data_IF_682337204536
#
_entry.id   IF_682337204536
#
_cell.length_a   1.000
_cell.length_b   1.000
_cell.length_c   1.000
_cell.angle_alpha   90.00
_cell.angle_beta   90.00
_cell.angle_gamma   90.00
#
_symmetry.space_group_name_H-M   'P 1'
#
loop_
_entity.id
_entity.type
_entity.pdbx_description
1 polymer ?
#
# COMPACT_ATOMS: atom_id res chain seq x y z
N UNK A 1 -18.43 9.75 19.51
CA UNK A 1 -16.91 9.06 20.28
C UNK A 1 -17.36 7.74 21.29
N UNK A 2 -17.73 6.76 20.45
CA UNK A 2 -18.28 5.22 21.53
C UNK A 2 -17.88 4.08 20.34
N UNK A 3 -16.99 3.90 19.68
CA UNK A 3 -16.33 3.39 18.47
C UNK A 3 -15.43 2.03 19.25
N UNK A 4 -14.53 2.62 19.67
CA UNK A 4 -13.34 1.79 20.49
C UNK A 4 -13.83 0.54 21.68
N UNK A 5 -14.64 0.84 22.56
CA UNK A 5 -14.62 -0.03 23.38
C UNK A 5 -15.28 -1.31 23.19
N UNK A 6 -15.81 -1.62 22.18
CA UNK A 6 -16.48 -2.91 21.95
C UNK A 6 -16.08 -4.08 20.84
N UNK A 7 -14.56 -3.90 20.68
CA UNK A 7 -13.91 -5.02 19.05
C UNK A 7 -14.07 -6.12 19.82
N UNK A 8 -13.83 -6.06 20.64
CA UNK A 8 -13.81 -7.66 21.44
C UNK A 8 -14.92 -8.45 21.47
N UNK A 9 -16.04 -7.87 21.56
CA UNK A 9 -17.27 -8.43 21.87
C UNK A 9 -17.80 -9.18 20.49
N UNK A 10 -17.60 -9.73 19.98
CA UNK A 10 -18.28 -10.46 18.75
C UNK A 10 -19.83 -10.62 18.21
N UNK A 11 -20.18 -9.47 18.49
CA UNK A 11 -21.91 -9.35 18.81
C UNK A 11 -22.70 -9.35 17.26
N UNK A 12 -23.89 -9.85 17.83
CA UNK A 12 -24.80 -10.02 16.63
C UNK A 12 -24.44 -8.40 15.97
N UNK A 13 -24.60 -7.22 16.85
CA UNK A 13 -24.99 -5.83 16.12
C UNK A 13 -24.08 -5.84 15.33
N UNK A 14 -22.56 -6.38 15.82
CA UNK A 14 -21.18 -5.24 14.91
C UNK A 14 -21.87 -6.39 13.10
N UNK A 15 -21.42 -7.62 13.40
CA UNK A 15 -21.86 -8.58 11.96
C UNK A 15 -22.53 -7.91 11.42
N UNK A 16 -23.75 -7.61 12.04
CA UNK A 16 -24.93 -6.92 11.41
C UNK A 16 -24.96 -6.18 10.08
N UNK A 17 -24.01 -5.12 11.12
CA UNK A 17 -23.66 -3.62 10.43
C UNK A 17 -22.50 -3.42 9.79
N UNK A 18 -21.42 -4.75 9.71
CA UNK A 18 -20.77 -5.23 9.19
C UNK A 18 -21.40 -5.71 7.60
N UNK A 19 -22.09 -6.90 7.73
CA UNK A 19 -22.92 -7.49 6.75
C UNK A 19 -23.73 -6.09 5.81
N UNK A 20 -24.21 -4.86 6.87
CA UNK A 20 -25.11 -4.10 6.35
C UNK A 20 -23.95 -3.08 5.14
N UNK A 21 -23.05 -2.86 5.87
CA UNK A 21 -21.58 -1.96 4.97
C UNK A 21 -21.10 -3.13 3.79
N UNK A 22 -21.24 -4.13 3.94
CA UNK A 22 -20.59 -5.21 2.89
C UNK A 22 -21.85 -4.85 1.63
N UNK A 23 -23.38 -4.98 2.42
CA UNK A 23 -24.11 -4.80 0.87
C UNK A 23 -24.30 -3.71 -0.14
N UNK A 24 -24.19 -2.56 0.64
CA UNK A 24 -24.25 -0.92 0.01
C UNK A 24 -22.68 -0.92 -0.30
N UNK A 25 -21.80 -1.16 -0.16
CA UNK A 25 -20.67 -0.90 -0.82
C UNK A 25 -20.10 -1.69 -1.83
N UNK A 26 -20.78 -2.92 -1.99
CA UNK A 26 -20.75 -4.01 -3.23
C UNK A 26 -21.01 -3.03 -4.51
N UNK A 27 -20.12 -3.30 -5.24
CA UNK A 27 -20.36 -3.22 -6.46
C UNK A 27 -20.79 -4.04 -7.50
N UNK A 28 -21.99 -3.42 -7.69
CA UNK A 28 -23.37 -4.16 -8.75
C UNK A 28 -23.03 -4.45 -10.28
N UNK A 29 -22.75 -3.10 -10.30
CA UNK A 29 -22.24 -2.98 -11.69
C UNK A 29 -21.33 -1.99 -12.28
N UNK A 30 -20.60 -1.99 -13.18
CA UNK A 30 -20.01 -1.02 -14.04
C UNK A 30 -20.25 -0.92 -15.89
N UNK A 31 -20.53 0.55 -15.83
CA UNK A 31 -19.61 0.41 -17.19
C UNK A 31 -18.42 0.92 -18.32
N UNK A 32 -18.43 0.03 -19.16
CA UNK A 32 -17.17 0.61 -19.86
C UNK A 32 -17.12 1.33 -20.30
N UNK A 33 -15.84 1.31 -20.96
CA UNK A 33 -15.62 2.78 -22.28
C UNK A 33 -16.37 2.87 -23.38
N UNK A 34 -17.29 1.54 -23.62
CA UNK A 34 -17.82 1.84 -25.18
C UNK A 34 -19.81 1.79 -24.94
N UNK A 35 -19.90 1.99 -22.92
CA UNK A 35 -21.02 2.28 -22.69
C UNK A 35 -22.16 0.87 -22.29
N UNK A 36 -21.13 0.14 -22.64
CA UNK A 36 -21.72 -1.38 -21.87
C UNK A 36 -21.74 -1.82 -20.64
N UNK A 37 -22.66 -1.81 -19.93
CA UNK A 37 -23.02 -2.18 -18.40
C UNK A 37 -22.94 -3.55 -18.35
N UNK A 38 -21.57 -3.69 -17.30
CA UNK A 38 -20.90 -4.91 -16.97
C UNK A 38 -21.08 -5.13 -15.38
N UNK A 39 -21.91 -6.74 -14.93
CA UNK A 39 -22.74 -6.60 -13.75
C UNK A 39 -21.91 -7.88 -13.20
N UNK A 40 -21.38 -8.93 -14.71
CA UNK A 40 -20.77 -10.29 -13.21
C UNK A 40 -19.26 -9.62 -13.19
N UNK A 41 -19.08 -10.43 -11.82
CA UNK A 41 -17.91 -10.39 -11.21
C UNK A 41 -16.93 -10.51 -11.88
N UNK A 42 -16.24 -11.33 -12.65
CA UNK A 42 -15.47 -11.65 -13.52
C UNK A 42 -15.04 -10.71 -14.22
N UNK A 43 -16.12 -9.92 -14.77
CA UNK A 43 -16.13 -8.88 -16.02
C UNK A 43 -15.52 -7.24 -15.57
N UNK A 44 -16.50 -7.08 -14.27
CA UNK A 44 -16.15 -6.08 -13.92
C UNK A 44 -14.61 -5.73 -13.03
N UNK A 45 -14.39 -7.36 -12.19
CA UNK A 45 -12.60 -7.28 -12.23
C UNK A 45 -11.77 -6.99 -13.09
N UNK A 46 -11.78 -7.57 -14.42
CA UNK A 46 -10.86 -6.95 -15.39
C UNK A 46 -11.27 -5.38 -16.14
N UNK A 47 -12.17 -5.43 -15.75
CA UNK A 47 -12.57 -3.97 -16.43
C UNK A 47 -11.35 -3.23 -15.27
N UNK A 48 -11.41 -3.16 -14.12
CA UNK A 48 -10.73 -2.59 -13.03
C UNK A 48 -9.50 -2.86 -13.50
N UNK A 49 -8.86 -3.93 -13.60
CA UNK A 49 -7.97 -4.87 -14.30
C UNK A 49 -6.97 -3.76 -15.05
N UNK A 50 -8.00 -3.62 -16.90
CA UNK A 50 -7.17 -3.27 -17.11
C UNK A 50 -7.34 -1.36 -17.57
N UNK A 51 -8.60 -0.84 -16.60
CA UNK A 51 -8.03 0.23 -16.37
C UNK A 51 -6.77 0.74 -15.64
N UNK A 52 -6.77 0.14 -14.72
CA UNK A 52 -5.34 0.86 -13.79
C UNK A 52 -3.91 0.09 -14.24
N UNK A 53 -4.14 -1.18 -15.11
CA UNK A 53 -3.29 -1.08 -15.47
C UNK A 53 -2.38 -0.18 -16.71
N UNK A 54 -3.74 -0.14 -17.58
CA UNK A 54 -3.42 1.12 -18.50
C UNK A 54 -3.04 2.54 -18.42
N UNK A 55 -3.37 2.56 -16.98
CA UNK A 55 -3.43 4.18 -16.29
C UNK A 55 -1.96 4.12 -15.73
N UNK A 56 -2.01 3.17 -15.30
CA UNK A 56 0.04 3.15 -14.13
C UNK A 56 0.94 2.50 -15.45
N UNK A 57 0.56 1.58 -16.11
CA UNK A 57 1.77 0.41 -16.67
C UNK A 57 1.49 0.88 -18.21
N UNK A 58 0.89 1.72 -18.95
CA UNK A 58 1.07 2.10 -20.30
C UNK A 58 2.22 2.51 -20.77
N UNK A 59 1.96 2.35 -22.58
CA UNK A 59 3.79 2.89 -22.78
C UNK A 59 4.48 4.53 -22.65
N UNK A 60 3.58 5.08 -21.81
CA UNK A 60 3.94 6.48 -21.38
C UNK A 60 5.57 6.25 -20.82
N UNK A 61 5.50 4.83 -20.16
CA UNK A 61 6.88 4.64 -18.85
C UNK A 61 8.39 4.47 -20.10
N UNK A 62 7.93 4.32 -21.59
CA UNK A 62 9.24 3.77 -22.82
C UNK A 62 9.57 5.36 -23.01
N UNK A 63 9.15 6.73 -22.40
CA UNK A 63 9.21 8.27 -22.86
C UNK A 63 10.74 8.31 -22.34
N UNK A 64 11.78 8.09 -22.79
CA UNK A 64 12.90 8.66 -21.61
C UNK A 64 12.79 10.16 -21.88
N UNK A 65 12.89 10.02 -19.99
CA UNK A 65 13.07 11.39 -18.93
C UNK A 65 14.34 12.37 -20.17
N UNK A 66 14.26 13.27 -20.80
CA UNK A 66 15.01 13.67 -21.10
C UNK A 66 16.18 14.34 -19.90
N UNK A 67 17.27 13.89 -19.36
CA UNK A 67 17.65 14.74 -18.73
C UNK A 67 18.03 16.38 -18.19
N UNK A 68 17.65 16.59 -19.68
CA UNK A 68 17.66 18.33 -19.71
C UNK A 68 16.41 19.11 -19.06
N UNK A 69 15.58 18.17 -19.45
CA UNK A 69 14.28 18.91 -18.65
C UNK A 69 14.35 18.55 -17.21
N UNK A 70 14.97 17.65 -16.72
CA UNK A 70 15.48 17.44 -15.19
C UNK A 70 16.31 18.67 -14.94
N UNK A 71 17.33 18.96 -15.30
CA UNK A 71 18.84 19.69 -15.02
C UNK A 71 18.24 21.04 -14.25
N UNK A 72 16.97 21.76 -14.53
CA UNK A 72 16.69 23.04 -14.07
C UNK A 72 16.46 22.95 -12.76
N UNK A 73 15.51 21.72 -12.30
CA UNK A 73 15.49 21.18 -11.25
C UNK A 73 16.83 20.61 -10.21
N UNK A 74 17.38 19.86 -11.11
CA UNK A 74 18.78 19.50 -10.44
C UNK A 74 19.53 20.41 -10.14
N UNK A 75 19.63 21.30 -9.65
CA UNK A 75 20.36 22.17 -8.85
C UNK A 75 20.98 21.82 -7.78
N UNK A 76 20.31 20.93 -7.27
CA UNK A 76 20.91 20.61 -5.95
C UNK A 76 21.73 18.89 -6.12
N UNK A 77 22.84 19.29 -6.45
CA UNK A 77 23.88 18.15 -6.44
C UNK A 77 23.79 17.69 -5.02
N UNK A 78 24.14 16.89 -4.77
CA UNK A 78 24.56 16.25 -3.61
C UNK A 78 25.93 16.56 -2.67
N UNK A 79 26.16 17.29 -1.80
CA UNK A 79 27.59 17.17 -1.27
C UNK A 79 28.08 16.15 -0.84
N UNK A 80 29.44 16.32 -0.79
CA UNK A 80 30.39 14.86 -0.82
C UNK A 80 29.80 14.72 0.56
N UNK A 81 29.75 15.13 1.75
CA UNK A 81 29.11 14.83 3.28
C UNK A 81 27.81 13.98 2.51
N UNK A 82 26.65 14.47 2.33
CA UNK A 82 25.79 14.11 1.97
C UNK A 82 25.58 12.30 0.88
N UNK A 83 26.35 12.19 0.11
CA UNK A 83 26.78 11.22 -0.89
C UNK A 83 27.47 10.39 0.28
N UNK A 84 28.15 11.12 1.21
CA UNK A 84 28.82 9.93 2.05
C UNK A 84 27.48 9.13 2.89
N UNK A 85 26.40 10.43 3.83
CA UNK A 85 25.59 9.38 4.38
C UNK A 85 24.31 8.65 3.95
N UNK A 86 24.56 8.67 2.92
CA UNK A 86 23.61 7.59 2.14
C UNK A 86 24.48 6.54 1.95
N UNK A 87 25.43 6.72 2.29
CA UNK A 87 26.63 5.16 1.69
C UNK A 87 26.27 4.52 3.57
N UNK A 88 26.15 4.75 4.39
CA UNK A 88 25.90 4.47 5.97
C UNK A 88 25.39 3.32 5.89
N UNK A 89 26.07 2.53 6.24
CA UNK A 89 24.87 1.27 6.27
C UNK A 89 23.52 1.41 7.35
N UNK A 90 22.48 0.87 7.23
CA UNK A 90 21.30 1.07 7.89
C UNK A 90 21.62 -0.11 9.45
N UNK A 91 21.39 0.57 10.44
CA UNK A 91 21.59 -0.72 11.56
C UNK A 91 20.57 -0.85 11.90
N UNK A 92 19.86 -1.57 12.89
CA UNK A 92 19.01 -2.23 13.65
C UNK A 92 17.66 -1.31 13.81
N UNK A 93 18.31 -0.84 15.05
CA UNK A 93 17.37 0.75 15.50
C UNK A 93 16.99 1.37 14.09
N UNK A 94 17.56 1.70 13.52
CA UNK A 94 16.87 2.55 12.31
C UNK A 94 15.56 1.86 11.77
N UNK A 95 15.77 0.37 11.72
CA UNK A 95 14.73 -0.18 11.02
C UNK A 95 13.68 -0.91 12.27
N UNK A 96 14.03 -0.59 13.34
CA UNK A 96 12.80 -0.49 14.40
C UNK A 96 12.09 0.86 14.67
N UNK A 97 12.87 1.94 14.77
CA UNK A 97 12.45 3.28 14.57
C UNK A 97 11.96 3.05 13.81
N UNK A 98 11.57 2.87 12.41
CA UNK A 98 10.97 2.40 11.18
C UNK A 98 9.77 2.24 10.98
N UNK A 99 9.57 0.28 11.82
CA UNK A 99 8.56 -0.18 11.69
C UNK A 99 7.67 0.40 12.96
N UNK A 100 8.23 1.17 14.08
CA UNK A 100 7.81 1.69 15.01
C UNK A 100 6.80 3.08 15.12
N UNK A 101 7.70 3.87 14.08
CA UNK A 101 6.67 4.96 13.74
C UNK A 101 5.65 4.69 12.92
N UNK A 102 5.41 3.17 12.25
CA UNK A 102 3.93 3.34 11.60
C UNK A 102 2.85 3.30 12.75
N UNK A 103 1.79 3.89 12.09
CA UNK A 103 0.83 4.15 12.91
C UNK A 103 -0.16 2.82 12.74
N UNK A 104 -0.53 2.18 14.58
CA UNK A 104 -1.21 1.16 14.51
C UNK A 104 -2.49 1.22 13.91
N UNK A 105 -3.12 2.10 13.53
CA UNK A 105 -4.44 2.24 12.71
C UNK A 105 -4.44 2.18 11.18
N UNK A 106 -2.72 1.70 10.83
CA UNK A 106 -2.76 1.50 9.54
C UNK A 106 -2.97 0.30 8.77
N UNK A 107 -4.15 0.15 7.86
CA UNK A 107 -4.85 -1.08 7.23
C UNK A 107 -3.43 -2.30 7.32
N UNK A 108 -3.22 -3.33 7.64
CA UNK A 108 -2.56 -4.52 6.98
C UNK A 108 -2.43 -4.69 6.06
N UNK A 109 -1.34 -5.51 5.16
CA UNK A 109 -1.21 -6.02 4.02
C UNK A 109 -2.28 -7.57 3.94
N UNK A 110 -1.99 -8.15 2.71
CA UNK A 110 -2.69 -9.28 3.12
C UNK A 110 -2.41 -10.53 3.55
N UNK A 111 -0.94 -10.21 4.72
CA UNK A 111 -0.85 -11.16 5.61
C UNK A 111 -1.46 -11.14 6.66
N UNK A 112 -2.29 -9.66 6.80
CA UNK A 112 -3.36 -9.80 8.14
C UNK A 112 -2.24 -9.47 9.31
N UNK A 113 -1.19 -8.78 9.42
CA UNK A 113 -0.48 -8.45 10.11
C UNK A 113 -0.43 -6.92 10.33
N UNK A 114 -0.65 -6.16 11.62
CA UNK A 114 -0.55 -4.85 11.74
C UNK A 114 0.77 -4.03 12.28
N UNK A 115 0.92 -2.84 12.11
CA UNK A 115 2.12 -2.37 12.94
C UNK A 115 1.92 -2.97 14.15
N UNK A 116 0.46 -2.54 14.71
CA UNK A 116 0.53 -2.83 16.63
C UNK A 116 0.88 -4.34 16.68
N UNK A 117 0.73 -5.38 15.98
CA UNK A 117 1.29 -6.60 15.96
C UNK A 117 2.76 -6.96 16.08
N UNK A 118 3.78 -6.32 15.12
CA UNK A 118 4.90 -5.80 14.91
C UNK A 118 5.85 -5.35 16.31
N UNK A 119 4.77 -4.32 16.65
CA UNK A 119 5.86 -3.50 18.01
C UNK A 119 5.19 -4.59 19.37
N UNK A 120 4.04 -4.87 19.54
CA UNK A 120 3.91 -5.81 20.50
C UNK A 120 4.94 -7.16 20.50
N UNK A 121 4.81 -8.09 19.59
CA UNK A 121 5.36 -9.11 19.09
C UNK A 121 6.90 -8.87 19.04
N UNK A 122 7.53 -7.37 19.20
CA UNK A 122 9.39 -7.07 18.80
C UNK A 122 10.13 -7.78 19.34
N UNK A 123 9.95 -8.49 20.63
CA UNK A 123 11.08 -9.52 21.43
C UNK A 123 11.13 -10.52 20.91
N UNK A 124 10.35 -11.13 19.31
CA UNK A 124 9.82 -12.32 19.28
C UNK A 124 10.35 -12.57 18.15
N UNK A 125 9.80 -11.38 17.34
CA UNK A 125 9.68 -11.16 15.82
C UNK A 125 11.13 -10.04 15.25
N UNK A 126 11.13 -9.22 16.15
CA UNK A 126 12.32 -8.22 15.57
C UNK A 126 13.09 -8.42 14.72
N UNK A 127 14.04 -9.38 15.79
CA UNK A 127 15.49 -9.97 15.01
C UNK A 127 15.06 -10.79 13.42
N UNK A 128 14.08 -11.17 13.28
CA UNK A 128 13.66 -11.65 12.04
C UNK A 128 13.12 -10.58 11.09
N UNK A 129 12.39 -9.79 11.71
CA UNK A 129 12.27 -9.02 10.48
C UNK A 129 13.60 -8.00 10.16
N UNK A 130 14.32 -7.42 10.95
CA UNK A 130 15.38 -6.37 10.74
C UNK A 130 16.23 -7.27 10.23
N UNK A 131 16.49 -8.69 9.94
CA UNK A 131 17.01 -9.23 8.95
C UNK A 131 16.55 -9.21 7.30
N UNK A 132 15.27 -9.61 7.47
CA UNK A 132 14.85 -9.35 6.33
C UNK A 132 15.04 -8.41 5.61
N UNK A 133 14.73 -7.01 6.65
CA UNK A 133 14.99 -5.59 5.93
C UNK A 133 16.30 -5.50 5.23
N UNK A 134 17.42 -5.54 6.34
CA UNK A 134 18.70 -5.84 5.90
C UNK A 134 18.93 -6.02 4.74
N UNK A 135 18.59 -7.38 4.42
CA UNK A 135 18.93 -8.15 3.50
C UNK A 135 18.26 -7.79 2.26
N UNK A 136 17.09 -6.95 2.21
CA UNK A 136 16.53 -6.44 1.10
C UNK A 136 17.74 -5.28 0.79
N UNK A 137 17.92 -4.18 1.88
CA UNK A 137 19.52 -3.13 1.40
C UNK A 137 20.45 -4.04 0.73
N UNK A 138 20.89 -5.02 1.27
CA UNK A 138 21.72 -5.40 0.71
C UNK A 138 22.19 -5.67 -0.74
N UNK A 139 20.80 -6.90 -1.11
CA UNK A 139 21.00 -7.62 -2.20
C UNK A 139 19.85 -7.02 -3.49
N UNK A 140 19.07 -5.96 -2.99
CA UNK A 140 17.75 -5.04 -3.59
C UNK A 140 17.08 -6.21 -3.65
N UNK A 141 16.68 -7.45 -3.22
CA UNK A 141 15.53 -8.25 -3.71
C UNK A 141 14.83 -8.61 -2.69
N UNK A 142 13.33 -8.31 -3.14
CA UNK A 142 12.45 -8.51 -2.34
C UNK A 142 11.45 -9.58 -2.14
N UNK A 143 11.09 -10.21 -1.20
CA UNK A 143 10.11 -11.34 -0.90
C UNK A 143 8.86 -11.11 -2.06
N UNK A 144 8.49 -11.66 -2.69
CA UNK A 144 7.16 -11.67 -3.70
C UNK A 144 5.97 -11.62 -2.19
N UNK A 145 5.75 -12.17 -1.42
CA UNK A 145 4.91 -12.33 -0.46
C UNK A 145 4.93 -11.04 0.44
N UNK A 146 6.18 -10.51 0.65
CA UNK A 146 5.70 -8.87 0.97
C UNK A 146 5.63 -7.87 0.19
N UNK A 147 5.79 -8.26 -0.95
CA UNK A 147 5.34 -7.29 -1.98
C UNK A 147 3.64 -7.76 -2.17
N UNK A 148 3.10 -8.51 -2.19
CA UNK A 148 1.90 -8.36 -2.15
C UNK A 148 1.01 -7.56 -1.53
N UNK A 149 -0.07 -7.18 -2.36
CA UNK A 149 -0.74 -6.34 -1.58
C UNK A 149 -2.20 -6.17 -2.11
N UNK A 150 -3.28 -5.72 -1.16
CA UNK A 150 -4.36 -6.04 -1.35
C UNK A 150 -4.74 -4.40 -1.61
N UNK A 151 -5.74 -4.68 -3.16
CA UNK A 151 -5.75 -3.55 -3.51
C UNK A 151 -7.58 -3.07 -3.19
N UNK A 152 -7.79 -2.12 -2.37
CA UNK A 152 -9.44 -1.47 -2.13
C UNK A 152 -9.82 -0.59 -2.72
N UNK A 153 -11.15 -0.52 -3.00
CA UNK A 153 -11.47 0.39 -3.99
C UNK A 153 -12.70 0.98 -3.10
N UNK A 154 -12.32 2.12 -3.14
CA UNK A 154 -12.62 3.31 -2.61
C UNK A 154 -13.70 4.46 -3.42
N UNK A 155 -15.12 4.42 -3.21
CA UNK A 155 -15.85 5.55 -3.92
C UNK A 155 -15.69 6.97 -3.80
N UNK A 156 -15.61 7.77 -5.00
CA UNK A 156 -15.03 8.96 -5.03
C UNK A 156 -16.82 9.74 -5.08
N UNK A 157 -17.72 9.19 -5.56
CA UNK A 157 -18.21 9.72 -5.47
C UNK A 157 -19.97 9.04 -4.80
N UNK A 158 -21.04 9.46 -4.76
CA UNK A 158 -22.12 8.42 -4.35
C UNK A 158 -22.38 7.19 -6.06
N UNK A 159 -23.01 6.35 -5.30
CA UNK A 159 -23.12 5.47 -6.67
C UNK A 159 -22.59 5.43 -7.87
N UNK A 160 -21.14 5.04 -7.67
CA UNK A 160 -20.27 4.90 -8.76
C UNK A 160 -21.15 3.82 -9.89
N UNK A 161 -20.27 4.14 -11.03
CA UNK A 161 -20.73 3.60 -12.29
C UNK A 161 -19.87 3.43 -12.93
N UNK A 162 -18.94 3.90 -13.09
CA UNK A 162 -17.41 3.58 -14.06
C UNK A 162 -16.42 3.48 -13.08
N UNK A 163 -15.53 2.71 -13.60
CA UNK A 163 -14.22 2.55 -12.89
C UNK A 163 -13.11 3.88 -12.20
N UNK A 164 -13.35 4.60 -13.30
CA UNK A 164 -12.41 6.12 -13.25
C UNK A 164 -13.28 6.77 -11.72
N UNK A 165 -14.33 6.76 -11.16
CA UNK A 165 -14.76 7.07 -9.73
C UNK A 165 -14.58 6.42 -8.68
N UNK A 166 -13.47 5.23 -8.76
CA UNK A 166 -12.74 4.74 -7.65
C UNK A 166 -11.38 5.32 -7.30
N UNK A 167 -11.14 5.48 -6.25
CA UNK A 167 -10.03 5.12 -5.77
C UNK A 167 -8.77 4.15 -5.44
N UNK A 168 -8.36 3.25 -5.83
CA UNK A 168 -7.40 2.44 -5.80
C UNK A 168 -6.83 3.03 -4.28
N UNK A 169 -6.76 2.28 -3.46
CA UNK A 169 -5.69 2.29 -2.06
C UNK A 169 -5.21 0.75 -2.29
N UNK A 170 -3.87 0.65 -2.29
CA UNK A 170 -2.90 -0.28 -1.76
C UNK A 170 -2.35 -0.54 -0.31
N UNK A 171 -3.15 -1.36 -0.02
CA UNK A 171 -3.43 -1.87 1.43
C UNK A 171 -1.54 -2.75 1.47
N UNK A 172 -0.27 -2.90 1.62
CA UNK A 172 0.66 -3.45 2.05
C UNK A 172 0.95 -3.99 3.09
N UNK A 173 1.87 -4.81 3.18
CA UNK A 173 2.14 -5.67 4.29
C UNK A 173 3.37 -4.53 4.74
N UNK A 174 3.20 -4.83 6.19
CA UNK A 174 3.94 -3.68 7.23
C UNK A 174 5.53 -3.60 6.71
N UNK A 175 6.11 -4.81 6.80
CA UNK A 175 7.83 -4.70 5.85
C UNK A 175 7.65 -4.21 5.20
N UNK A 176 6.77 -3.87 3.84
CA UNK A 176 7.05 -3.37 2.96
C UNK A 176 6.69 -1.64 3.28
N UNK A 177 6.13 -1.58 3.86
CA UNK A 177 5.97 0.13 4.67
C UNK A 177 7.19 0.30 4.96
N UNK A 178 8.15 -0.19 5.97
CA UNK A 178 8.83 0.18 6.85
C UNK A 178 10.26 -0.03 5.81
N UNK A 179 9.97 -0.43 4.56
CA UNK A 179 10.93 -0.44 3.36
C UNK A 179 11.50 0.83 3.04
N UNK A 180 10.09 0.85 2.29
CA UNK A 180 9.65 2.44 1.69
C UNK A 180 9.71 3.93 2.46
N UNK A 181 9.44 3.65 4.06
CA UNK A 181 9.89 4.71 4.94
C UNK A 181 11.49 5.18 4.97
N UNK A 182 11.49 3.77 4.94
CA UNK A 182 13.43 3.93 5.01
C UNK A 182 13.80 4.54 3.67
N UNK A 183 13.45 4.39 2.56
CA UNK A 183 13.86 4.89 1.54
C UNK A 183 13.51 6.17 1.07
N UNK A 184 12.55 6.81 1.95
CA UNK A 184 12.19 8.54 1.71
C UNK A 184 12.52 9.09 2.78
N UNK A 185 13.36 8.76 3.64
CA UNK A 185 14.09 9.25 4.95
C UNK A 185 15.06 10.39 4.57
#
# INVERSE_FOLDING_TARGET
>A
MAWMKGWDQYSRVFFRKIAKRRSSKRVHQITDYVGQVLTSQPAMTNEFLTYYQTLLGGSQRDRLIELRYLRPWARHVLSEEEARSLLVPMTAEEIKQAVFDIDETKAPGPDGYSSGFFKAAWPIVGREVTKAIMDFFITGRLLKQINSTLISLIPKVNNPTVVAEFWPISCCNVLYKAITKILIQ
#
